data_IF_228574890644
#
_entry.id   IF_228574890644
#
_cell.length_a   1.000
_cell.length_b   1.000
_cell.length_c   1.000
_cell.angle_alpha   90.00
_cell.angle_beta   90.00
_cell.angle_gamma   90.00
#
_symmetry.space_group_name_H-M   'P 1'
#
loop_
_entity.id
_entity.type
_entity.pdbx_description
1 polymer ?
#
# COMPACT_ATOMS: atom_id res chain seq x y z
N UNK A 1 -4.10 13.68 -31.23
CA UNK A 1 -3.64 12.70 -32.44
C UNK A 1 -1.90 12.77 -32.02
N UNK A 2 -1.12 12.71 -30.73
CA UNK A 2 0.23 12.79 -31.05
C UNK A 2 0.61 12.15 -29.44
N UNK A 3 0.26 10.85 -29.34
CA UNK A 3 1.29 10.02 -28.28
C UNK A 3 2.18 9.46 -28.97
N UNK A 4 3.22 10.47 -27.86
CA UNK A 4 4.76 10.41 -28.36
C UNK A 4 5.68 9.17 -28.32
N UNK A 5 6.44 8.90 -29.14
CA UNK A 5 7.12 7.49 -29.13
C UNK A 5 7.78 7.37 -28.29
N UNK A 6 7.83 8.26 -27.51
CA UNK A 6 9.11 8.18 -26.31
C UNK A 6 7.96 7.64 -25.20
N UNK A 7 6.65 7.35 -24.74
CA UNK A 7 6.25 6.37 -24.11
C UNK A 7 6.21 5.26 -24.25
N UNK A 8 6.75 4.29 -25.34
CA UNK A 8 6.78 2.93 -25.76
C UNK A 8 8.25 2.63 -25.41
N UNK A 9 9.07 3.59 -25.60
CA UNK A 9 10.32 3.22 -25.54
C UNK A 9 10.73 2.95 -23.91
N UNK A 10 10.62 3.64 -23.12
CA UNK A 10 10.15 4.08 -22.23
C UNK A 10 10.07 2.66 -21.23
N UNK A 11 8.94 2.29 -21.48
CA UNK A 11 7.95 1.25 -20.86
C UNK A 11 8.92 -0.27 -21.25
N UNK A 12 9.68 -0.19 -22.24
CA UNK A 12 10.29 -1.31 -23.11
C UNK A 12 11.59 -1.45 -22.14
N UNK A 13 11.71 0.04 -22.00
CA UNK A 13 13.46 0.10 -20.51
C UNK A 13 13.07 -0.60 -19.13
N UNK A 14 12.08 -0.31 -18.90
CA UNK A 14 11.19 -0.48 -17.66
C UNK A 14 10.49 -2.15 -17.31
N UNK A 15 10.62 -2.52 -18.89
CA UNK A 15 10.11 -4.00 -18.40
C UNK A 15 11.79 -4.70 -18.81
N UNK A 16 12.60 -4.10 -19.44
CA UNK A 16 13.93 -4.92 -19.55
C UNK A 16 14.41 -4.92 -17.87
N UNK A 17 14.67 -4.38 -17.02
CA UNK A 17 14.92 -3.82 -16.08
C UNK A 17 14.32 -5.02 -15.07
N UNK A 18 13.36 -5.36 -15.50
CA UNK A 18 12.07 -6.41 -14.66
C UNK A 18 12.78 -8.08 -15.15
N UNK A 19 12.79 -8.09 -16.08
CA UNK A 19 13.36 -9.13 -16.97
C UNK A 19 15.26 -9.28 -17.82
N UNK A 20 15.39 -9.28 -16.27
CA UNK A 20 17.03 -9.84 -17.29
C UNK A 20 17.21 -11.19 -17.09
N UNK A 21 17.26 -11.87 -18.12
CA UNK A 21 18.42 -12.61 -18.51
C UNK A 21 17.90 -13.26 -19.86
N UNK A 22 18.73 -13.22 -21.11
CA UNK A 22 18.17 -14.04 -22.42
C UNK A 22 17.49 -12.67 -23.28
N UNK A 23 18.30 -11.92 -24.01
CA UNK A 23 18.16 -11.33 -25.28
C UNK A 23 18.91 -11.97 -26.18
N UNK A 24 19.18 -12.70 -26.73
CA UNK A 24 20.15 -13.07 -27.77
C UNK A 24 20.26 -11.96 -29.33
N UNK A 25 21.29 -11.00 -29.02
CA UNK A 25 21.65 -9.82 -30.01
C UNK A 25 22.10 -10.48 -31.37
N UNK A 26 20.76 -10.03 -31.90
CA UNK A 26 21.12 -9.80 -33.65
C UNK A 26 21.87 -8.80 -33.35
N UNK A 27 22.74 -8.73 -34.61
CA UNK A 27 23.68 -7.90 -35.45
C UNK A 27 23.00 -6.52 -35.57
N UNK A 28 23.27 -5.19 -34.98
CA UNK A 28 22.40 -4.53 -35.26
C UNK A 28 22.98 -3.69 -36.35
N UNK A 29 22.64 -2.52 -37.30
CA UNK A 29 23.41 -2.01 -37.81
C UNK A 29 24.25 -0.66 -37.22
N UNK A 30 25.01 -0.24 -37.64
CA UNK A 30 26.42 0.31 -36.98
C UNK A 30 25.51 2.06 -36.84
N UNK A 31 25.04 2.26 -36.15
CA UNK A 31 24.19 3.06 -35.92
C UNK A 31 25.28 4.34 -34.65
N UNK A 32 25.48 5.45 -35.35
CA UNK A 32 26.52 6.39 -34.56
C UNK A 32 25.43 6.65 -33.46
N UNK A 33 26.48 6.00 -32.19
CA UNK A 33 25.54 6.96 -31.10
C UNK A 33 25.47 8.17 -30.78
N UNK A 34 24.19 9.40 -30.57
CA UNK A 34 23.93 10.66 -29.87
C UNK A 34 24.40 10.81 -28.49
N UNK A 35 24.46 9.50 -27.87
CA UNK A 35 24.55 9.53 -25.98
C UNK A 35 25.57 9.39 -25.75
N UNK A 36 25.38 8.89 -23.89
CA UNK A 36 26.74 8.78 -23.42
C UNK A 36 26.61 7.41 -23.27
N UNK A 37 27.90 6.47 -23.61
CA UNK A 37 28.04 5.45 -23.61
C UNK A 37 28.82 4.61 -22.16
N UNK A 38 27.93 4.19 -21.51
CA UNK A 38 28.67 3.87 -20.10
C UNK A 38 29.33 2.42 -20.09
N UNK A 39 30.32 1.62 -19.81
CA UNK A 39 31.06 0.52 -20.09
C UNK A 39 31.38 -0.29 -19.00
N UNK A 40 31.36 -1.31 -18.92
CA UNK A 40 31.49 -2.13 -17.33
C UNK A 40 33.38 -2.38 -17.75
N UNK A 41 34.29 -2.42 -16.67
CA UNK A 41 35.39 -2.54 -16.63
C UNK A 41 35.91 -4.38 -17.17
N UNK A 42 36.27 -4.87 -18.25
CA UNK A 42 36.55 -5.98 -18.26
C UNK A 42 35.63 -6.87 -19.26
N UNK A 43 34.37 -6.11 -19.91
CA UNK A 43 33.29 -6.90 -20.68
C UNK A 43 33.65 -5.48 -22.08
N UNK A 44 33.22 -6.23 -23.11
CA UNK A 44 32.85 -5.81 -24.53
C UNK A 44 31.68 -4.85 -24.69
N UNK A 45 30.44 -5.46 -23.26
CA UNK A 45 29.07 -4.93 -23.76
C UNK A 45 29.06 -3.24 -23.58
N UNK A 46 28.14 -2.15 -24.10
CA UNK A 46 28.66 -1.35 -24.42
C UNK A 46 26.63 -1.20 -23.81
N UNK A 47 26.42 -0.19 -23.12
CA UNK A 47 24.64 0.81 -23.10
C UNK A 47 24.66 1.85 -23.66
N UNK A 48 24.08 1.91 -24.01
CA UNK A 48 23.18 3.18 -24.57
C UNK A 48 22.22 3.86 -23.85
N UNK A 49 22.02 5.08 -23.28
CA UNK A 49 20.92 6.18 -22.96
C UNK A 49 20.79 7.02 -24.14
N UNK A 50 19.51 7.39 -23.85
CA UNK A 50 19.09 8.10 -24.98
C UNK A 50 19.26 9.71 -23.88
N UNK A 51 19.38 9.36 -22.79
CA UNK A 51 19.73 11.03 -21.84
C UNK A 51 20.95 11.31 -21.91
N UNK A 52 21.54 12.95 -21.84
CA UNK A 52 22.58 13.35 -21.60
C UNK A 52 23.04 13.47 -20.23
N UNK A 53 22.75 13.48 -19.54
CA UNK A 53 22.66 13.50 -18.14
C UNK A 53 21.83 12.32 -16.91
N UNK A 54 22.47 11.68 -15.68
CA UNK A 54 22.36 11.39 -14.95
C UNK A 54 20.70 11.75 -14.32
N UNK A 55 20.84 13.13 -14.40
CA UNK A 55 19.75 14.01 -13.55
C UNK A 55 18.60 14.12 -14.64
N UNK A 56 18.74 14.24 -15.86
CA UNK A 56 17.45 13.88 -17.09
C UNK A 56 17.05 12.48 -16.91
N UNK A 57 17.73 11.61 -17.12
CA UNK A 57 17.31 10.31 -16.67
C UNK A 57 16.61 10.12 -15.12
N UNK A 58 16.97 10.34 -14.05
CA UNK A 58 16.48 10.57 -12.77
C UNK A 58 15.12 11.42 -12.85
N UNK A 59 14.57 12.66 -13.40
CA UNK A 59 13.69 13.18 -13.36
C UNK A 59 12.70 12.26 -14.21
N UNK A 60 13.14 11.51 -15.43
CA UNK A 60 11.91 10.98 -16.55
C UNK A 60 11.86 9.51 -15.60
N UNK A 61 12.49 9.12 -15.00
CA UNK A 61 12.58 8.17 -13.70
C UNK A 61 11.36 7.88 -12.41
N UNK A 62 11.70 9.59 -12.26
CA UNK A 62 10.64 9.85 -11.24
C UNK A 62 9.31 9.44 -11.89
N UNK A 63 9.10 10.85 -13.36
CA UNK A 63 7.86 11.36 -13.39
C UNK A 63 6.75 9.71 -14.07
N UNK A 64 7.86 8.68 -14.88
CA UNK A 64 7.29 8.01 -14.93
C UNK A 64 6.55 6.79 -13.89
N UNK A 65 7.58 6.67 -12.83
CA UNK A 65 7.16 6.15 -11.22
C UNK A 65 5.77 6.81 -10.89
N UNK A 66 5.68 7.82 -11.03
CA UNK A 66 4.43 8.52 -10.89
C UNK A 66 3.07 8.15 -11.33
N UNK A 67 3.33 8.58 -13.18
CA UNK A 67 2.30 8.12 -13.70
C UNK A 67 1.88 6.69 -13.80
N UNK A 68 3.27 5.34 -13.32
CA UNK A 68 2.61 4.08 -13.45
C UNK A 68 2.00 4.10 -12.13
N UNK A 69 2.16 4.78 -10.77
CA UNK A 69 1.49 4.48 -9.45
C UNK A 69 0.22 5.38 -9.51
N UNK A 70 -0.53 6.25 -10.57
CA UNK A 70 -1.67 6.91 -10.79
C UNK A 70 -2.24 6.06 -11.33
N UNK A 71 -1.79 4.92 -12.17
CA UNK A 71 -2.51 4.33 -13.21
C UNK A 71 -2.82 2.90 -12.12
N UNK A 72 -2.45 2.77 -11.20
CA UNK A 72 -2.08 1.41 -10.84
C UNK A 72 -3.06 1.58 -9.01
N UNK A 73 -3.58 2.75 -8.37
CA UNK A 73 -3.76 3.06 -7.72
C UNK A 73 -5.29 2.49 -7.43
N UNK A 74 -6.03 1.95 -6.38
CA UNK A 74 -7.07 1.61 -6.43
C UNK A 74 -8.25 2.21 -5.95
N UNK A 75 -9.46 2.78 -6.52
CA UNK A 75 -10.37 3.44 -5.38
C UNK A 75 -11.40 2.06 -5.40
N UNK A 76 -11.77 1.81 -3.70
CA UNK A 76 -12.34 0.87 -3.60
C UNK A 76 -13.65 1.46 -2.91
N UNK A 77 -13.81 2.56 -2.55
CA UNK A 77 -14.96 3.25 -1.75
C UNK A 77 -14.20 5.06 -2.22
N UNK A 78 -15.92 5.51 -2.82
CA UNK A 78 -16.35 6.77 -2.93
C UNK A 78 -17.87 7.09 -2.67
N UNK A 79 -17.78 7.13 -1.63
CA UNK A 79 -19.84 7.28 -1.23
C UNK A 79 -19.66 8.86 -1.41
N UNK A 80 -20.85 9.20 -1.55
CA UNK A 80 -21.57 10.22 -2.44
C UNK A 80 -20.69 11.15 -2.98
N UNK A 81 -19.39 10.48 -3.93
CA UNK A 81 -18.44 11.65 -4.50
C UNK A 81 -17.64 12.55 -4.06
N UNK A 82 -17.31 12.40 -2.21
CA UNK A 82 -16.56 13.01 -2.12
C UNK A 82 -14.98 13.55 -2.20
N UNK A 83 -14.67 12.50 -2.94
CA UNK A 83 -13.64 12.60 -3.98
C UNK A 83 -13.86 13.28 -5.62
N UNK A 84 -12.98 13.88 -6.49
CA UNK A 84 -12.10 14.36 -5.73
C UNK A 84 -12.38 15.47 -4.72
N UNK A 85 -11.15 15.65 -3.47
CA UNK A 85 -11.48 17.11 -2.55
C UNK A 85 -10.95 18.33 -3.40
N UNK A 86 -11.83 19.31 -3.20
CA UNK A 86 -11.97 21.13 -3.79
C UNK A 86 -10.10 21.25 -3.79
N UNK A 87 -9.31 21.75 -4.12
CA UNK A 87 -8.18 22.00 -4.34
C UNK A 87 -8.11 23.38 -3.18
N UNK A 88 -7.18 23.88 -2.64
CA UNK A 88 -6.98 24.88 -1.67
C UNK A 88 -7.35 24.32 -0.17
N UNK A 89 -7.94 23.13 0.14
CA UNK A 89 -8.53 22.80 0.99
C UNK A 89 -7.55 22.54 2.24
N UNK A 90 -7.90 22.54 3.64
CA UNK A 90 -7.17 22.18 4.79
C UNK A 90 -7.17 21.21 5.16
N UNK A 91 -6.31 20.14 5.30
CA UNK A 91 -6.40 18.58 5.83
C UNK A 91 -5.63 18.02 6.73
N UNK A 92 -6.07 17.14 7.59
CA UNK A 92 -5.50 16.12 8.35
C UNK A 92 -5.29 15.16 7.89
N UNK A 93 -4.19 14.40 8.24
CA UNK A 93 -3.43 13.70 7.99
C UNK A 93 -3.04 12.82 9.45
N UNK A 94 -3.87 11.46 9.47
CA UNK A 94 -3.96 10.26 10.73
C UNK A 94 -2.99 9.33 10.60
N UNK A 95 -2.55 8.76 11.33
CA UNK A 95 -1.98 7.38 11.23
C UNK A 95 -0.82 7.54 11.41
N UNK A 96 0.11 6.60 12.23
CA UNK A 96 1.43 6.32 12.89
C UNK A 96 2.45 6.29 11.04
N UNK A 97 1.47 6.10 10.08
CA UNK A 97 2.56 5.62 8.69
C UNK A 97 1.98 7.13 7.35
N UNK A 98 1.01 7.63 8.47
CA UNK A 98 0.70 9.21 7.36
C UNK A 98 2.38 10.10 7.23
N UNK A 99 3.57 9.70 8.61
CA UNK A 99 4.80 10.97 8.17
C UNK A 99 5.70 9.60 7.65
N UNK A 100 5.29 8.25 7.43
CA UNK A 100 6.46 7.48 6.99
C UNK A 100 5.34 6.19 5.86
N UNK A 101 5.07 6.37 5.02
CA UNK A 101 4.29 5.27 4.23
C UNK A 101 5.22 4.65 3.92
N UNK A 102 4.98 3.36 3.66
CA UNK A 102 5.63 2.17 3.70
C UNK A 102 6.08 2.19 1.78
N UNK A 103 7.71 2.77 1.30
CA UNK A 103 7.58 3.02 0.21
C UNK A 103 7.95 1.64 -0.80
N UNK A 104 8.29 0.64 -0.12
CA UNK A 104 8.64 -1.05 -0.40
C UNK A 104 8.86 -1.81 0.81
N UNK A 105 8.68 -3.34 0.07
CA UNK A 105 9.16 -4.49 0.97
C UNK A 105 10.23 -4.50 1.39
N UNK A 106 10.83 -5.58 2.67
CA UNK A 106 11.95 -5.95 2.63
C UNK A 106 12.19 -6.94 1.56
N UNK A 107 13.63 -7.65 1.62
CA UNK A 107 13.84 -8.75 0.83
C UNK A 107 14.25 -8.39 -0.27
N UNK A 108 14.25 -9.44 -1.30
CA UNK A 108 14.51 -9.26 -3.09
C UNK A 108 13.32 -8.47 -3.70
N UNK A 109 12.49 -8.65 -3.08
CA UNK A 109 11.49 -7.09 -3.67
C UNK A 109 11.53 -5.74 -3.20
N UNK A 110 12.32 -5.68 -2.07
CA UNK A 110 12.96 -4.45 -1.24
C UNK A 110 13.12 -3.92 -2.05
N UNK A 111 12.71 -2.59 -3.06
CA UNK A 111 13.81 -1.58 -4.08
C UNK A 111 14.43 -0.97 -2.60
N UNK A 112 15.55 -0.41 -3.09
CA UNK A 112 16.77 0.37 -2.57
C UNK A 112 15.56 1.52 -2.27
N UNK A 113 15.97 1.81 -0.83
CA UNK A 113 15.45 3.06 0.11
C UNK A 113 16.38 3.97 -0.71
N UNK A 114 16.59 4.37 -2.00
CA UNK A 114 17.26 5.61 -2.28
C UNK A 114 19.11 5.62 -1.74
N UNK A 115 19.84 5.83 -2.40
CA UNK A 115 21.20 5.93 -1.46
C UNK A 115 21.39 6.44 -0.26
N UNK A 116 20.37 7.09 0.05
CA UNK A 116 20.51 7.47 1.54
C UNK A 116 19.12 7.09 2.54
N UNK A 117 18.55 5.75 2.10
CA UNK A 117 17.33 5.48 2.87
C UNK A 117 16.23 6.26 3.12
N UNK A 118 16.02 7.19 2.12
CA UNK A 118 15.25 8.99 2.67
C UNK A 118 13.88 8.85 1.20
N UNK A 119 12.81 8.62 1.86
CA UNK A 119 11.80 8.76 0.64
C UNK A 119 12.15 10.36 0.25
N UNK A 120 12.51 10.19 -1.38
CA UNK A 120 12.47 11.93 -1.53
C UNK A 120 10.86 12.64 -1.25
N UNK A 121 9.58 11.82 -1.15
CA UNK A 121 8.31 12.15 -1.50
C UNK A 121 7.84 12.20 0.08
N UNK A 122 7.26 12.62 1.12
CA UNK A 122 5.97 12.24 1.83
C UNK A 122 4.69 12.78 1.53
N UNK A 123 3.98 12.00 2.31
CA UNK A 123 2.34 12.11 1.58
C UNK A 123 2.43 13.64 2.01
N UNK A 124 2.44 14.53 3.56
CA UNK A 124 2.54 15.82 3.75
C UNK A 124 3.26 16.49 2.47
N UNK A 125 4.16 16.67 2.17
CA UNK A 125 4.60 16.89 0.71
C UNK A 125 3.53 16.66 -0.83
N UNK A 126 3.51 15.66 -0.83
CA UNK A 126 2.50 15.42 -1.75
C UNK A 126 1.29 15.93 -1.78
N UNK A 127 0.98 16.16 -0.60
CA UNK A 127 -0.98 17.22 -0.42
C UNK A 127 -0.72 18.43 -0.48
N UNK A 128 0.77 18.53 -0.10
CA UNK A 128 0.80 20.39 -0.26
C UNK A 128 1.10 20.60 -1.82
N UNK A 129 1.99 19.69 -2.57
CA UNK A 129 1.92 20.53 -3.75
C UNK A 129 1.13 19.58 -4.94
N UNK A 130 -0.42 18.93 -4.24
CA UNK A 130 -1.73 19.23 -4.76
C UNK A 130 -2.36 20.46 -4.31
N UNK A 131 -2.01 21.14 -3.90
CA UNK A 131 -2.42 22.24 -3.56
C UNK A 131 -2.96 22.36 -2.15
N UNK A 132 -2.94 20.99 -1.28
CA UNK A 132 -3.76 21.65 0.05
C UNK A 132 -2.89 21.77 1.43
N UNK A 133 -3.34 22.44 2.28
CA UNK A 133 -2.31 22.60 3.82
C UNK A 133 -2.35 21.43 4.65
N UNK A 134 -1.43 21.18 5.30
CA UNK A 134 -1.36 20.22 6.03
C UNK A 134 -1.37 20.49 7.47
N UNK A 135 -1.92 19.75 8.82
CA UNK A 135 -1.95 19.81 9.94
C UNK A 135 -0.67 19.71 10.50
N UNK A 136 0.14 20.57 10.69
CA UNK A 136 1.18 20.42 11.18
C UNK A 136 1.46 19.62 12.72
N UNK A 137 0.91 20.10 13.32
CA UNK A 137 0.24 19.47 14.81
C UNK A 137 0.17 18.35 14.99
N UNK A 138 -0.24 17.68 13.61
CA UNK A 138 -0.05 16.22 13.88
C UNK A 138 0.67 15.00 13.04
N UNK A 139 1.60 15.92 11.67
CA UNK A 139 3.12 15.74 11.66
C UNK A 139 3.92 15.51 12.60
N UNK A 140 4.38 16.73 13.64
CA UNK A 140 4.77 16.85 14.42
C UNK A 140 3.98 15.81 15.66
N UNK A 141 3.15 15.49 16.07
CA UNK A 141 2.90 14.11 17.14
C UNK A 141 3.36 12.73 16.18
N UNK A 142 2.77 12.51 15.23
CA UNK A 142 3.00 11.22 14.18
C UNK A 142 4.61 11.20 14.58
N UNK A 143 5.78 12.10 13.76
CA UNK A 143 7.45 12.05 13.85
C UNK A 143 7.56 11.97 14.92
N UNK A 144 7.21 12.27 15.83
CA UNK A 144 7.71 12.30 17.41
C UNK A 144 7.90 10.97 18.07
N UNK A 145 6.21 10.22 18.01
CA UNK A 145 6.38 8.89 18.19
C UNK A 145 6.57 8.18 17.04
N UNK A 146 7.02 7.91 15.58
CA UNK A 146 7.31 7.01 14.39
C UNK A 146 8.24 5.95 15.31
N UNK A 147 9.09 6.11 16.18
CA UNK A 147 9.67 5.02 16.74
C UNK A 147 8.98 3.91 17.79
N UNK A 148 7.78 4.28 18.10
CA UNK A 148 6.76 3.14 18.88
C UNK A 148 6.29 2.33 17.42
N UNK A 149 5.53 3.11 16.13
CA UNK A 149 5.48 1.87 15.25
C UNK A 149 5.96 1.52 14.74
N UNK A 150 6.41 0.15 14.88
CA UNK A 150 7.35 -1.02 14.46
C UNK A 150 6.55 -2.01 13.80
N UNK A 151 5.66 -1.84 13.11
CA UNK A 151 5.20 -2.64 11.94
C UNK A 151 3.80 -2.22 11.76
N UNK A 152 2.65 -2.21 12.57
CA UNK A 152 1.45 -2.06 12.10
C UNK A 152 0.71 -1.48 13.62
N UNK A 153 1.54 -1.66 14.44
CA UNK A 153 0.49 -0.17 15.21
C UNK A 153 0.66 1.26 15.48
N UNK A 154 -1.06 1.46 15.62
CA UNK A 154 -1.02 2.90 15.67
C UNK A 154 -0.88 3.58 17.02
N UNK A 155 -0.81 4.76 16.77
CA UNK A 155 -0.62 5.55 18.22
C UNK A 155 -1.74 5.63 19.33
N UNK A 156 -2.03 4.72 20.24
CA UNK A 156 -3.17 4.96 21.18
C UNK A 156 -3.46 6.52 21.65
N UNK A 157 -4.73 6.53 21.55
CA UNK A 157 -5.43 7.78 21.72
C UNK A 157 -5.05 9.06 23.04
N UNK A 158 -4.39 8.37 24.09
CA UNK A 158 -3.74 8.72 25.21
C UNK A 158 -2.71 9.62 24.98
N UNK A 159 -2.30 9.57 23.80
CA UNK A 159 -0.89 10.88 23.40
C UNK A 159 -1.65 11.72 22.38
N UNK A 160 -3.03 12.10 22.00
CA UNK A 160 -3.47 12.95 21.59
C UNK A 160 -3.71 14.35 22.62
N UNK A 161 -2.75 15.13 22.62
CA UNK A 161 -3.28 16.28 23.79
C UNK A 161 -4.37 17.18 23.44
N UNK A 162 -4.95 17.90 24.07
CA UNK A 162 -5.76 18.90 23.70
C UNK A 162 -5.48 19.66 22.57
N UNK A 163 -4.12 20.49 22.61
CA UNK A 163 -4.04 21.06 21.98
C UNK A 163 -3.75 20.24 20.23
N UNK A 164 -3.43 19.23 20.02
CA UNK A 164 -3.68 18.53 18.93
C UNK A 164 -5.06 18.35 18.91
N UNK A 165 -5.96 18.26 18.96
CA UNK A 165 -7.11 18.02 18.88
C UNK A 165 -8.00 19.51 18.66
N UNK A 166 -7.80 20.26 19.45
CA UNK A 166 -7.98 21.93 19.35
C UNK A 166 -7.22 22.26 17.71
N UNK A 167 -6.78 21.62 17.35
CA UNK A 167 -6.04 22.13 15.96
C UNK A 167 -6.91 21.52 15.22
N UNK A 168 -7.72 20.61 15.23
CA UNK A 168 -8.56 19.78 13.90
C UNK A 168 -9.30 21.34 13.79
N UNK A 169 -9.60 21.86 14.32
CA UNK A 169 -10.35 22.93 13.74
C UNK A 169 -10.08 23.94 12.56
N UNK A 170 -8.90 24.05 12.68
CA UNK A 170 -8.22 24.74 11.75
C UNK A 170 -7.52 23.89 10.57
N UNK A 171 -8.13 22.67 10.37
CA UNK A 171 -8.12 22.00 9.32
C UNK A 171 -8.93 20.88 8.89
N UNK A 172 -9.67 21.30 8.78
CA UNK A 172 -11.14 20.49 9.04
C UNK A 172 -12.00 20.24 8.13
N UNK A 173 -11.37 20.41 6.72
CA UNK A 173 -11.96 20.60 5.52
C UNK A 173 -11.82 18.66 4.88
N UNK A 174 -10.98 18.11 4.95
CA UNK A 174 -11.41 16.42 5.28
C UNK A 174 -9.99 15.92 6.26
N UNK A 175 -10.51 14.45 6.91
CA UNK A 175 -9.76 13.62 7.65
C UNK A 175 -9.13 12.53 6.41
N UNK A 176 -7.65 12.55 6.23
CA UNK A 176 -7.01 11.29 5.73
C UNK A 176 -6.31 10.31 6.80
N UNK A 177 -6.92 9.28 6.85
CA UNK A 177 -5.69 8.07 7.53
C UNK A 177 -5.39 7.41 6.55
N UNK A 178 -4.03 7.01 7.16
CA UNK A 178 -3.17 5.59 6.97
C UNK A 178 -2.90 4.99 7.63
N UNK A 179 -3.80 3.38 7.22
CA UNK A 179 -3.28 2.19 7.51
C UNK A 179 -2.33 1.67 6.86
N UNK A 180 -1.02 0.79 7.15
CA UNK A 180 -0.01 0.25 6.20
C UNK A 180 0.23 -0.93 6.87
N UNK A 181 0.64 -1.91 6.56
CA UNK A 181 0.85 -3.00 6.95
C UNK A 181 2.56 -3.86 6.33
N UNK A 182 3.49 -4.32 6.84
CA UNK A 182 4.55 -4.22 6.14
C UNK A 182 4.08 -5.88 5.46
N UNK A 183 4.49 -5.99 4.28
CA UNK A 183 4.62 -7.63 4.01
C UNK A 183 6.58 -8.16 3.17
N UNK A 184 6.89 -9.22 3.20
CA UNK A 184 8.39 -9.49 3.16
C UNK A 184 8.24 -10.50 2.48
N UNK A 185 9.28 -11.34 1.75
CA UNK A 185 10.22 -12.25 1.70
C UNK A 185 9.76 -12.91 3.15
N UNK A 186 9.29 -14.21 3.09
CA UNK A 186 9.68 -14.91 4.39
C UNK A 186 9.00 -14.10 5.50
N UNK A 187 8.29 -13.29 5.43
CA UNK A 187 7.73 -12.87 6.57
C UNK A 187 5.64 -12.60 6.34
N UNK A 188 5.82 -13.75 6.59
CA UNK A 188 3.98 -14.53 6.92
C UNK A 188 3.33 -13.51 7.71
N UNK A 189 2.05 -12.98 7.13
CA UNK A 189 1.31 -11.95 8.53
C UNK A 189 0.31 -13.23 9.17
N UNK A 190 0.78 -13.58 10.24
CA UNK A 190 0.16 -14.42 11.18
C UNK A 190 -0.87 -13.91 12.44
N UNK A 191 -1.62 -15.14 11.91
CA UNK A 191 -2.98 -15.02 13.12
C UNK A 191 -2.09 -13.82 14.61
N UNK A 192 -1.40 -14.47 15.36
CA UNK A 192 -1.17 -14.13 16.52
C UNK A 192 -0.46 -12.68 16.34
N UNK A 193 -0.30 -12.06 15.48
CA UNK A 193 0.85 -11.13 15.39
C UNK A 193 0.06 -9.55 15.52
N UNK A 194 -1.13 -9.40 16.17
CA UNK A 194 -1.58 -8.40 16.48
C UNK A 194 -1.36 -8.04 18.06
N UNK A 195 -1.32 -7.11 18.35
CA UNK A 195 -0.69 -5.97 19.35
C UNK A 195 -1.50 -5.50 20.62
N UNK A 196 -2.78 -6.31 19.99
CA UNK A 196 -3.69 -6.47 21.07
C UNK A 196 -4.10 -8.36 21.24
N UNK A 197 -3.51 -8.89 21.74
CA UNK A 197 -3.66 -10.29 22.09
C UNK A 197 -5.20 -10.64 22.89
N UNK A 198 -5.88 -9.85 23.00
CA UNK A 198 -7.18 -9.83 23.92
C UNK A 198 -7.81 -10.89 22.90
N UNK A 199 -7.83 -10.96 21.76
CA UNK A 199 -8.54 -11.61 21.01
C UNK A 199 -7.93 -12.89 19.97
N UNK A 200 -7.13 -13.81 20.38
CA UNK A 200 -6.39 -14.82 19.74
C UNK A 200 -6.55 -15.21 17.90
N UNK A 201 -7.97 -14.87 18.00
CA UNK A 201 -8.05 -14.51 16.55
C UNK A 201 -7.95 -14.09 15.25
N UNK A 202 -7.92 -12.88 15.84
CA UNK A 202 -7.42 -11.92 15.47
C UNK A 202 -5.66 -11.84 14.09
N UNK A 203 -5.83 -11.25 13.52
CA UNK A 203 -4.93 -11.09 12.55
C UNK A 203 -4.13 -10.20 12.13
N UNK A 204 -2.99 -10.10 11.63
CA UNK A 204 -2.13 -8.44 11.73
C UNK A 204 -2.83 -8.15 10.53
N UNK A 205 -3.99 -8.55 9.52
CA UNK A 205 -4.59 -7.93 8.07
C UNK A 205 -6.11 -7.18 8.12
N UNK A 206 -5.97 -7.68 9.98
CA UNK A 206 -7.15 -6.53 10.78
C UNK A 206 -6.82 -5.19 11.01
N UNK A 207 -8.01 -4.66 11.61
CA UNK A 207 -7.74 -3.19 12.22
C UNK A 207 -7.31 -3.69 13.59
N UNK A 208 -6.64 -3.09 14.10
CA UNK A 208 -6.24 -3.45 15.82
C UNK A 208 -6.91 -2.51 16.25
N UNK A 209 -7.29 -2.28 17.68
CA UNK A 209 -7.65 -1.58 18.13
C UNK A 209 -7.31 0.40 18.84
N UNK A 210 -6.53 -0.07 18.49
CA UNK A 210 -5.69 1.48 18.65
C UNK A 210 -6.30 1.85 16.91
N UNK A 211 -6.25 1.41 16.12
CA UNK A 211 -6.70 1.63 14.53
C UNK A 211 -7.99 2.17 14.21
N UNK A 212 -9.05 1.10 15.52
CA UNK A 212 -10.33 1.28 15.03
C UNK A 212 -10.67 2.86 16.16
N UNK A 213 -9.90 2.98 17.12
CA UNK A 213 -10.12 4.00 18.47
C UNK A 213 -10.33 5.15 17.30
N UNK A 214 -8.78 5.19 16.62
CA UNK A 214 -8.56 6.52 15.74
C UNK A 214 -9.53 6.32 14.85
N UNK A 215 -10.27 5.88 13.78
CA UNK A 215 -11.11 5.75 13.01
C UNK A 215 -12.66 6.17 13.67
N UNK A 216 -13.00 5.95 14.72
CA UNK A 216 -13.76 6.62 15.39
C UNK A 216 -13.92 7.85 16.20
N UNK A 217 -12.61 8.17 16.59
CA UNK A 217 -11.91 9.76 16.98
C UNK A 217 -12.10 10.68 16.06
N UNK A 218 -11.86 10.29 14.94
CA UNK A 218 -12.23 11.09 13.43
C UNK A 218 -13.41 11.40 13.19
N UNK A 219 -14.37 10.12 13.36
CA UNK A 219 -15.69 10.53 13.03
C UNK A 219 -16.16 11.78 13.83
N UNK A 220 -16.05 11.41 15.07
CA UNK A 220 -16.61 12.39 16.28
C UNK A 220 -15.88 13.65 16.23
N UNK A 221 -14.35 13.76 15.33
CA UNK A 221 -14.23 15.25 15.31
C UNK A 221 -14.59 16.16 13.80
N UNK A 222 -14.65 14.80 12.78
CA UNK A 222 -15.10 15.27 11.42
C UNK A 222 -16.75 14.69 10.92
N UNK A 223 -17.66 14.67 12.13
CA UNK A 223 -18.90 14.02 11.44
C UNK A 223 -19.76 14.44 9.82
N UNK A 224 -19.46 16.18 9.69
CA UNK A 224 -20.18 16.09 8.02
C UNK A 224 -18.84 16.40 7.34
N UNK A 225 -17.30 15.88 6.94
CA UNK A 225 -16.57 16.30 6.47
C UNK A 225 -16.02 14.55 5.73
N UNK A 226 -15.47 15.09 4.70
CA UNK A 226 -14.68 13.74 4.00
C UNK A 226 -13.98 13.08 4.96
N UNK A 227 -13.88 11.87 5.25
CA UNK A 227 -12.99 10.94 5.88
C UNK A 227 -12.59 10.18 4.55
N UNK A 228 -11.43 9.85 4.67
CA UNK A 228 -10.62 8.91 3.47
C UNK A 228 -9.32 7.95 4.24
N UNK A 229 -9.74 7.42 3.80
CA UNK A 229 -8.84 6.09 4.43
C UNK A 229 -7.70 5.32 2.98
N UNK A 230 -6.46 5.62 2.99
CA UNK A 230 -5.40 4.99 2.72
C UNK A 230 -4.72 4.18 3.05
N UNK A 231 -5.18 2.85 2.19
CA UNK A 231 -4.39 1.26 2.66
C UNK A 231 -3.13 1.42 2.06
N UNK A 232 -2.12 1.54 2.79
CA UNK A 232 -0.43 1.61 2.23
C UNK A 232 0.00 -0.06 2.45
N UNK A 233 -0.42 -0.80 2.33
CA UNK A 233 0.13 -2.25 1.83
C UNK A 233 0.14 -3.28 0.77
N UNK A 234 1.30 -4.12 0.48
CA UNK A 234 0.77 -5.20 -0.62
C UNK A 234 0.01 -5.87 -0.39
N UNK A 235 -0.48 -6.20 0.68
CA UNK A 235 -1.25 -7.07 0.92
C UNK A 235 -3.42 -6.84 1.19
N UNK A 236 -3.79 -7.55 0.92
CA UNK A 236 -5.48 -6.88 1.15
C UNK A 236 -5.41 -7.22 2.41
N UNK A 237 -6.40 -6.09 3.23
CA UNK A 237 -7.09 -5.71 4.54
C UNK A 237 -8.29 -6.78 4.39
N UNK A 238 -8.28 -7.29 5.63
CA UNK A 238 -10.17 -7.47 6.35
C UNK A 238 -10.56 -6.46 6.88
N UNK A 239 -11.16 -5.37 6.34
CA UNK A 239 -12.00 -4.05 6.57
C UNK A 239 -13.10 -4.10 6.23
N UNK A 240 -13.93 -5.14 6.98
CA UNK A 240 -15.77 -4.93 6.49
C UNK A 240 -16.18 -3.65 6.95
N UNK A 241 -15.51 -3.44 8.26
CA UNK A 241 -16.28 -2.13 8.97
C UNK A 241 -16.41 -0.62 8.12
N UNK A 242 -15.07 -0.88 7.75
CA UNK A 242 -14.87 0.40 6.89
C UNK A 242 -15.26 0.59 5.93
N UNK A 243 -15.73 -0.60 5.04
CA UNK A 243 -16.42 -0.69 3.73
C UNK A 243 -17.82 -0.20 3.99
N UNK A 244 -18.66 -0.18 4.97
CA UNK A 244 -19.94 -0.21 5.45
C UNK A 244 -20.10 1.70 4.89
N UNK A 245 -21.45 1.72 4.55
CA UNK A 245 -22.04 2.47 4.17
C UNK A 245 -22.15 3.97 5.43
N UNK A 246 -21.49 5.26 5.11
CA UNK A 246 -21.35 6.13 6.06
C UNK A 246 -22.14 6.09 6.95
N UNK A 247 -23.87 6.42 6.57
CA UNK A 247 -24.76 6.41 7.39
C UNK A 247 -24.75 5.49 8.91
N UNK A 248 -25.31 4.35 8.30
CA UNK A 248 -24.78 3.52 9.24
C UNK A 248 -23.85 2.73 9.62
N UNK A 249 -22.36 3.32 8.90
CA UNK A 249 -21.52 2.66 10.18
C UNK A 249 -21.11 3.59 10.87
N UNK A 250 -20.52 2.63 11.67
CA UNK A 250 -19.85 3.24 13.16
C UNK A 250 -18.46 4.22 12.87
N UNK A 251 -17.51 3.53 11.94
CA UNK A 251 -16.51 4.54 11.76
C UNK A 251 -17.07 5.30 10.57
N UNK A 252 -17.91 5.51 10.17
CA UNK A 252 -18.17 6.88 8.55
C UNK A 252 -17.38 7.20 7.84
N UNK A 253 -16.34 6.02 7.45
CA UNK A 253 -15.87 6.59 6.39
C UNK A 253 -16.10 6.77 5.18
N UNK A 254 -15.98 7.95 3.97
CA UNK A 254 -16.60 7.88 3.09
C UNK A 254 -15.81 7.64 1.59
N UNK A 255 -14.08 7.80 1.71
CA UNK A 255 -13.63 7.11 0.73
C UNK A 255 -12.48 6.02 1.16
N UNK A 256 -11.85 5.05 0.55
CA UNK A 256 -11.14 3.98 0.68
C UNK A 256 -10.22 4.15 -0.75
N UNK A 257 -8.68 4.52 -0.37
CA UNK A 257 -7.95 3.79 -1.76
C UNK A 257 -7.08 2.98 -1.28
N UNK A 258 -6.81 1.79 -1.98
CA UNK A 258 -5.29 1.00 -1.99
C UNK A 258 -4.38 1.36 -2.29
N UNK A 259 -3.09 2.04 -2.24
CA UNK A 259 -2.38 2.63 -2.51
C UNK A 259 -1.05 1.63 -3.03
N UNK A 260 -1.46 0.31 -2.18
CA UNK A 260 0.06 -0.43 -2.23
C UNK A 260 1.33 0.05 -1.28
N UNK A 261 2.49 -0.59 -2.00
CA UNK A 261 3.84 0.08 -1.82
C UNK A 261 4.35 0.94 -2.77
N UNK A 262 4.21 2.44 -2.30
CA UNK A 262 4.40 3.51 -3.64
C UNK A 262 5.71 3.74 -4.14
N UNK A 263 6.59 3.17 -3.71
CA UNK A 263 8.05 3.46 -4.24
C UNK A 263 8.46 4.20 -3.56
N UNK A 264 9.88 5.06 -3.70
CA UNK A 264 10.22 6.10 -3.10
C UNK A 264 9.35 7.48 -3.64
N UNK A 265 9.42 7.75 -4.96
CA UNK A 265 9.02 8.52 -5.72
C UNK A 265 7.53 8.99 -6.41
N UNK A 266 6.91 7.91 -6.14
CA UNK A 266 5.22 7.77 -6.18
C UNK A 266 4.57 8.44 -5.59
N UNK A 267 4.98 8.55 -3.94
CA UNK A 267 3.99 9.04 -2.97
C UNK A 267 3.32 10.43 -3.78
N UNK A 268 3.52 10.82 -4.43
CA UNK A 268 3.21 11.92 -5.26
C UNK A 268 2.20 12.31 -5.88
N UNK A 269 1.52 10.54 -6.24
CA UNK A 269 0.29 10.17 -7.02
C UNK A 269 -0.74 10.42 -6.09
N UNK A 270 -0.76 10.37 -4.87
CA UNK A 270 -1.80 10.09 -4.24
C UNK A 270 -2.36 11.86 -3.94
N UNK A 271 -1.41 12.84 -3.96
CA UNK A 271 -2.15 14.39 -3.49
C UNK A 271 -2.95 14.38 -5.33
N UNK A 272 -2.41 13.90 -6.20
CA UNK A 272 -3.09 14.02 -7.93
C UNK A 272 -4.55 13.17 -7.71
N UNK A 273 -4.29 11.99 -7.18
CA UNK A 273 -5.48 10.93 -7.04
C UNK A 273 -6.69 11.89 -6.17
N UNK A 274 -6.32 12.44 -5.32
CA UNK A 274 -7.23 13.08 -4.47
C UNK A 274 -7.49 14.17 -4.96
N UNK A 275 -6.46 15.23 -5.16
CA UNK A 275 -7.10 16.16 -5.87
C UNK A 275 -8.12 16.31 -7.36
N UNK A 276 -8.00 14.76 -8.01
CA UNK A 276 -8.92 14.96 -9.40
C UNK A 276 -7.55 15.22 -10.11
N UNK A 277 -6.72 15.60 -10.32
CA UNK A 277 -5.78 15.47 -11.40
C UNK A 277 -5.35 14.56 -12.23
N UNK A 278 -5.85 13.33 -11.29
CA UNK A 278 -5.61 12.02 -12.09
C UNK A 278 -6.77 11.37 -11.61
N UNK A 279 -6.89 10.47 -12.55
CA UNK A 279 -8.44 9.55 -12.01
C UNK A 279 -8.19 8.28 -11.81
N UNK A 280 -8.55 7.34 -10.85
CA UNK A 280 -7.56 6.34 -10.13
C UNK A 280 -8.41 5.42 -11.67
N UNK A 281 -7.75 4.28 -12.08
CA UNK A 281 -8.03 3.88 -13.20
C UNK A 281 -7.53 2.14 -12.99
N UNK A 282 -7.04 1.79 -11.50
CA UNK A 282 -6.06 0.70 -11.05
C UNK A 282 -7.37 -0.72 -11.00
N UNK A 283 -7.46 -1.89 -10.91
CA UNK A 283 -8.26 -2.65 -10.22
C UNK A 283 -7.96 -3.60 -9.26
N UNK A 284 -7.94 -4.18 -8.33
CA UNK A 284 -7.50 -5.27 -7.58
C UNK A 284 -7.67 -6.71 -8.52
N UNK A 285 -6.89 -7.41 -7.97
CA UNK A 285 -7.05 -9.04 -8.73
C UNK A 285 -7.34 -9.65 -7.63
N UNK A 286 -7.55 -9.29 -6.06
CA UNK A 286 -8.23 -10.15 -5.54
C UNK A 286 -9.88 -9.68 -5.36
N UNK A 287 -10.19 -10.56 -4.43
CA UNK A 287 -11.48 -10.32 -4.13
C UNK A 287 -11.31 -9.73 -2.68
N UNK A 288 -11.80 -8.74 -2.17
CA UNK A 288 -11.61 -8.15 -0.84
C UNK A 288 -12.54 -8.69 0.06
N UNK A 289 -12.10 -10.07 0.99
CA UNK A 289 -12.85 -10.84 1.32
C UNK A 289 -13.53 -10.15 3.04
N UNK A 290 -14.88 -10.11 3.20
CA UNK A 290 -15.37 -9.64 4.84
C UNK A 290 -14.69 -10.30 5.89
N UNK A 291 -14.52 -11.68 6.09
CA UNK A 291 -14.12 -12.87 6.99
C UNK A 291 -13.02 -13.48 6.04
N UNK A 292 -11.19 -13.28 6.32
CA UNK A 292 -10.49 -14.37 5.52
C UNK A 292 -10.84 -15.95 5.68
N UNK A 293 -11.13 -15.86 7.02
CA UNK A 293 -11.38 -17.30 7.52
C UNK A 293 -12.35 -18.31 6.96
N UNK A 294 -13.28 -17.66 5.56
CA UNK A 294 -14.07 -18.15 4.97
C UNK A 294 -13.99 -18.43 3.70
N UNK A 295 -12.48 -17.78 3.59
CA UNK A 295 -12.11 -18.30 1.99
C UNK A 295 -11.43 -19.38 1.79
N UNK A 296 -11.52 -20.09 0.57
CA UNK A 296 -11.49 -21.38 -0.01
C UNK A 296 -10.49 -21.87 0.75
N UNK A 297 -8.94 -21.03 0.47
CA UNK A 297 -7.63 -21.63 0.50
C UNK A 297 -6.86 -21.25 2.01
N UNK A 298 -7.94 -20.83 3.14
CA UNK A 298 -7.43 -20.03 4.21
C UNK A 298 -6.56 -20.95 5.07
N UNK A 299 -7.72 -22.22 5.22
CA UNK A 299 -6.38 -23.55 5.85
C UNK A 299 -5.95 -24.06 4.99
N UNK A 300 -5.71 -23.90 3.60
CA UNK A 300 -4.86 -24.86 2.86
C UNK A 300 -3.21 -24.18 2.55
N UNK A 301 -3.25 -22.68 2.99
CA UNK A 301 -1.90 -22.14 2.92
C UNK A 301 -1.19 -21.64 3.81
N UNK A 302 0.31 -21.85 4.09
CA UNK A 302 0.70 -20.76 4.85
C UNK A 302 1.84 -21.84 5.85
N UNK A 303 3.35 -21.39 6.74
CA UNK A 303 3.49 -22.03 7.35
C UNK A 303 2.73 -21.32 8.69
N UNK A 304 2.19 -22.34 9.59
CA UNK A 304 1.33 -22.29 10.42
C UNK A 304 1.83 -22.72 11.49
N UNK A 305 3.19 -22.49 11.59
CA UNK A 305 3.72 -22.87 12.83
C UNK A 305 3.68 -21.98 14.09
N UNK A 306 3.09 -20.55 14.00
CA UNK A 306 2.51 -19.61 14.95
C UNK A 306 1.68 -19.22 15.19
N UNK A 307 0.27 -19.87 14.44
CA UNK A 307 -1.05 -19.81 14.99
C UNK A 307 -0.99 -20.34 16.19
N UNK A 308 -1.67 -20.00 16.93
CA UNK A 308 -2.28 -20.03 18.63
C UNK A 308 -4.37 -20.57 18.61
N UNK A 309 -4.02 -22.00 18.81
CA UNK A 309 -5.32 -22.50 19.32
C UNK A 309 -6.05 -21.06 19.92
N UNK A 310 -7.67 -21.55 20.51
CA UNK A 310 -8.30 -20.59 21.36
C UNK A 310 -7.95 -20.95 22.73
N UNK A 311 -7.61 -21.64 22.99
CA UNK A 311 -6.75 -21.58 24.25
C UNK A 311 -5.10 -20.91 24.64
N UNK A 312 -4.56 -20.07 23.57
CA UNK A 312 -3.38 -19.57 23.12
C UNK A 312 -2.12 -20.76 23.20
N UNK A 313 -2.43 -21.99 22.83
CA UNK A 313 -1.40 -22.69 22.59
C UNK A 313 -0.90 -22.95 21.29
N UNK A 314 0.76 -23.03 20.79
CA UNK A 314 0.71 -23.03 19.49
C UNK A 314 0.34 -24.04 18.83
N UNK A 315 -0.61 -23.82 17.89
CA UNK A 315 -0.82 -24.86 16.78
C UNK A 315 0.07 -25.55 16.36
N UNK A 316 0.54 -26.46 16.13
CA UNK A 316 1.39 -26.99 15.54
C UNK A 316 1.17 -27.47 13.73
N UNK A 317 2.44 -26.61 12.62
CA UNK A 317 1.95 -26.64 11.74
C UNK A 317 1.11 -27.20 10.96
N UNK A 318 0.32 -26.90 10.40
CA UNK A 318 -0.77 -27.69 9.57
C UNK A 318 0.03 -28.21 8.56
N UNK A 319 1.03 -29.13 8.84
CA UNK A 319 0.97 -29.58 7.65
C UNK A 319 0.23 -30.99 7.40
N UNK A 320 -0.64 -31.15 6.42
CA UNK A 320 -1.05 -32.64 6.36
C UNK A 320 -0.74 -33.34 4.82
N UNK A 321 -0.70 -34.69 4.99
CA UNK A 321 -0.41 -35.46 3.30
C UNK A 321 -1.61 -36.07 3.73
N UNK A 322 -2.71 -36.70 3.06
CA UNK A 322 -3.86 -37.32 3.41
C UNK A 322 -4.23 -37.50 4.83
N UNK A 323 -4.27 -36.22 4.99
CA UNK A 323 -5.55 -35.83 6.09
C UNK A 323 -4.49 -36.68 7.70
N UNK A 324 -2.98 -36.62 7.42
CA UNK A 324 -2.46 -37.07 8.53
C UNK A 324 -1.32 -35.91 8.80
N UNK A 325 -0.91 -35.65 9.83
CA UNK A 325 -0.04 -34.24 10.29
C UNK A 325 1.61 -34.94 9.99
N UNK A 326 1.96 -33.88 9.75
CA UNK A 326 3.27 -33.94 8.42
C UNK A 326 4.43 -33.05 9.59
N UNK A 327 5.67 -33.19 9.22
CA UNK A 327 6.54 -32.40 9.89
C UNK A 327 7.14 -31.99 8.41
N UNK A 328 6.62 -32.04 7.13
CA UNK A 328 6.75 -31.17 6.18
C UNK A 328 6.27 -30.11 5.91
N UNK A 329 6.31 -28.66 5.66
CA UNK A 329 5.45 -28.21 4.59
C UNK A 329 4.76 -28.58 3.25
N UNK A 330 3.78 -28.80 3.73
CA UNK A 330 2.85 -28.97 2.31
C UNK A 330 1.67 -27.99 2.03
N UNK A 331 1.53 -27.55 0.68
CA UNK A 331 0.17 -26.79 0.16
C UNK A 331 -0.19 -27.56 -0.65
N UNK A 332 -1.67 -27.93 -0.20
CA UNK A 332 -3.15 -28.56 -0.63
C UNK A 332 -4.23 -27.81 -1.43
N UNK A 333 -3.89 -27.91 -3.17
CA UNK A 333 -5.08 -27.11 -3.60
C UNK A 333 -5.97 -27.44 -3.31
N UNK A 334 -6.96 -27.61 -2.25
CA UNK A 334 -8.30 -28.65 -1.99
C UNK A 334 -9.01 -27.81 -2.39
N UNK A 335 -8.93 -26.24 -2.82
CA UNK A 335 -10.30 -25.36 -3.39
C UNK A 335 -10.34 -25.80 -4.91
N UNK A 336 -8.83 -26.34 -5.82
CA UNK A 336 -9.68 -26.37 -7.01
C UNK A 336 -8.85 -25.26 -7.73
N UNK A 337 -9.88 -24.93 -8.35
CA UNK A 337 -10.04 -23.66 -9.20
C UNK A 337 -11.08 -22.82 -8.39
N UNK A 338 -11.48 -23.29 -7.33
CA UNK A 338 -12.50 -22.28 -7.01
C UNK A 338 -11.86 -21.02 -5.56
N UNK A 339 -10.90 -20.17 -6.77
CA UNK A 339 -10.50 -19.19 -5.50
C UNK A 339 -11.00 -17.76 -5.76
N UNK A 340 -11.32 -17.02 -5.17
CA UNK A 340 -11.47 -15.71 -5.43
C UNK A 340 -12.68 -15.44 -6.24
N UNK A 341 -13.24 -14.50 -7.10
CA UNK A 341 -14.40 -14.63 -7.62
C UNK A 341 -15.17 -15.85 -8.38
N UNK A 342 -14.70 -16.82 -8.48
CA UNK A 342 -15.14 -17.89 -8.91
C UNK A 342 -15.42 -18.97 -7.68
N UNK A 343 -14.64 -18.65 -6.37
CA UNK A 343 -15.39 -19.24 -4.93
C UNK A 343 -16.98 -18.54 -4.66
N UNK A 344 -16.99 -17.42 -4.62
CA UNK A 344 -17.85 -16.33 -4.19
C UNK A 344 -19.14 -16.62 -4.91
N UNK A 345 -19.03 -16.79 -6.31
CA UNK A 345 -20.02 -16.60 -7.54
C UNK A 345 -20.73 -17.86 -7.63
N UNK A 346 -19.68 -19.20 -7.72
CA UNK A 346 -20.65 -20.29 -7.46
C UNK A 346 -21.22 -20.75 -5.92
N UNK A 347 -20.58 -20.19 -4.92
CA UNK A 347 -21.16 -20.42 -3.63
C UNK A 347 -22.32 -19.28 -3.57
N UNK A 348 -22.67 -18.63 -4.06
CA UNK A 348 -23.96 -17.49 -3.97
C UNK A 348 -25.09 -17.96 -4.94
N UNK A 349 -24.95 -18.77 -5.92
CA UNK A 349 -26.01 -19.91 -6.71
C UNK A 349 -26.52 -21.35 -6.10
N UNK A 350 -25.89 -21.43 -5.08
CA UNK A 350 -26.06 -22.97 -4.01
C UNK A 350 -26.82 -22.13 -3.16
#
# INVERSE_FOLDING_TARGET
MFQSKKSHRLMALALSAVVGLTATFAAAETVTPTGNTYGFAGTNARYYTDYMTLEEEQQIAKDLAIEVASEGFVLLKNENNVLPLAKGGKVSLFGMHSVSLIASTSGSAGGSTGANGIAESTLQIAMEKAGYRVNAKLVDLYTKHKTLGTTSNELPMKYYSAATISSYNGYGDAAIIVFSRTGSEGGDKLVSNVTDHSNPRDHELMLDDNEKALVKHVKEHYPNKPIIVLINSSNILQIPELAEPKATSEYGVDAIFWVGNTGNNAIEAIGKLISGEVNPSGHTVEVWERDFTKGPSFTNFGNQTQNVDENGDTMDAFFYHNGEATKYATIEYREGIYVGYKYYETAADD
#
